data_IF_872304785242
#
_entry.id   IF_872304785242
#
_cell.length_a   1.000
_cell.length_b   1.000
_cell.length_c   1.000
_cell.angle_alpha   90.00
_cell.angle_beta   90.00
_cell.angle_gamma   90.00
#
_symmetry.space_group_name_H-M   'P 1'
#
loop_
_entity.id
_entity.type
_entity.pdbx_description
1 polymer ?
#
# COMPACT_ATOMS: atom_id res chain seq x y z
N UNK A 1 6.96 -13.88 20.97
CA UNK A 1 6.35 -12.84 20.06
C UNK A 1 7.06 -11.52 19.82
N UNK A 2 7.48 -11.53 18.53
CA UNK A 2 8.26 -10.31 18.13
C UNK A 2 7.78 -8.78 17.92
N UNK A 3 7.15 -8.73 18.59
CA UNK A 3 6.13 -7.20 18.70
C UNK A 3 7.51 -6.17 18.72
N UNK A 4 8.13 -5.27 17.70
CA UNK A 4 8.79 -4.44 17.74
C UNK A 4 10.26 -4.36 16.57
N UNK A 5 9.96 -5.28 15.50
CA UNK A 5 10.92 -5.04 14.10
C UNK A 5 10.57 -3.90 13.03
N UNK A 6 11.56 -2.84 13.19
CA UNK A 6 11.47 -1.66 12.86
C UNK A 6 11.13 -1.78 11.23
N UNK A 7 10.47 -1.67 9.92
CA UNK A 7 10.12 -2.02 8.79
C UNK A 7 11.68 -0.98 8.29
N UNK A 8 12.78 -1.76 7.93
CA UNK A 8 13.89 -1.11 6.71
C UNK A 8 12.97 -0.93 5.53
N UNK A 9 14.41 -0.25 4.82
CA UNK A 9 14.06 0.14 3.16
C UNK A 9 13.63 -1.11 2.29
N UNK A 10 14.42 -1.95 2.34
CA UNK A 10 14.30 -3.36 1.61
C UNK A 10 12.89 -4.23 1.80
N UNK A 11 12.45 -4.22 3.01
CA UNK A 11 11.68 -5.13 2.93
C UNK A 11 10.19 -4.32 2.61
N UNK A 12 10.40 -2.47 2.83
CA UNK A 12 9.33 -1.74 2.29
C UNK A 12 8.98 -2.15 0.31
N UNK A 13 10.43 -1.95 -0.06
CA UNK A 13 10.34 -2.07 -1.42
C UNK A 13 9.77 -3.61 -1.88
N UNK A 14 10.31 -4.60 -1.13
CA UNK A 14 9.87 -5.97 -1.32
C UNK A 14 8.55 -5.93 -1.30
N UNK A 15 7.76 -5.52 -0.18
CA UNK A 15 6.59 -5.42 -0.22
C UNK A 15 5.86 -4.83 -1.61
N UNK A 16 6.24 -3.86 -1.72
CA UNK A 16 5.58 -3.05 -3.10
C UNK A 16 5.72 -4.28 -4.31
N UNK A 17 6.85 -4.43 -4.71
CA UNK A 17 7.32 -5.69 -5.41
C UNK A 17 6.48 -6.67 -5.77
N UNK A 18 6.18 -7.15 -4.18
CA UNK A 18 5.40 -8.64 -4.01
C UNK A 18 3.63 -8.51 -4.30
N UNK A 19 3.29 -7.08 -3.50
CA UNK A 19 2.22 -6.91 -3.98
C UNK A 19 2.03 -6.62 -5.57
N UNK A 20 2.84 -5.64 -6.60
CA UNK A 20 2.12 -5.84 -7.43
C UNK A 20 2.39 -7.41 -8.67
N UNK A 21 3.53 -7.74 -8.11
CA UNK A 21 3.43 -9.60 -8.51
C UNK A 21 1.85 -10.37 -8.22
N UNK A 22 1.67 -10.21 -6.91
CA UNK A 22 0.15 -10.98 -7.25
C UNK A 22 -0.71 -10.73 -7.49
N UNK A 23 -0.85 -9.17 -7.73
CA UNK A 23 -2.39 -8.69 -8.15
C UNK A 23 -2.10 -8.97 -10.05
N UNK A 24 -0.29 -8.67 -10.92
CA UNK A 24 -0.05 -9.17 -12.20
C UNK A 24 -0.55 -10.93 -12.19
N UNK A 25 -0.24 -11.68 -11.26
CA UNK A 25 -0.51 -13.12 -11.35
C UNK A 25 -2.11 -13.58 -11.26
N UNK A 26 -2.60 -12.48 -10.77
CA UNK A 26 -4.39 -13.07 -10.45
C UNK A 26 -4.70 -12.98 -11.85
N UNK A 27 -4.66 -11.67 -12.18
CA UNK A 27 -4.86 -10.99 -13.24
C UNK A 27 -4.21 -12.07 -14.91
N UNK A 28 -3.46 -12.46 -14.77
CA UNK A 28 -2.53 -13.58 -15.91
C UNK A 28 -2.99 -14.76 -15.42
N UNK A 29 -3.33 -15.26 -14.44
CA UNK A 29 -4.08 -16.50 -13.94
C UNK A 29 -5.57 -16.64 -15.11
N UNK A 30 -6.32 -15.70 -14.91
CA UNK A 30 -7.91 -15.55 -15.24
C UNK A 30 -7.29 -15.07 -16.94
N UNK A 31 -6.71 -15.07 -17.32
CA UNK A 31 -6.68 -14.94 -18.90
C UNK A 31 -5.68 -16.31 -19.52
N UNK A 32 -5.14 -16.77 -18.60
CA UNK A 32 -4.54 -18.64 -18.42
C UNK A 32 -5.74 -19.57 -18.53
N UNK A 33 -6.51 -19.08 -17.60
CA UNK A 33 -7.62 -19.58 -17.74
C UNK A 33 -8.79 -20.10 -19.30
N UNK A 34 -8.40 -19.02 -19.44
CA UNK A 34 -9.61 -18.45 -21.02
C UNK A 34 -8.98 -19.35 -21.67
N UNK A 35 -7.08 -19.06 -22.13
CA UNK A 35 -6.06 -19.72 -22.92
C UNK A 35 -6.48 -21.30 -22.70
N UNK A 36 -6.44 -21.96 -21.52
CA UNK A 36 -6.49 -23.50 -21.14
C UNK A 36 -7.48 -23.96 -21.97
N UNK A 37 -9.00 -23.27 -21.93
CA UNK A 37 -10.64 -23.80 -22.05
C UNK A 37 -9.95 -24.00 -23.81
N UNK A 38 -9.47 -22.68 -24.70
CA UNK A 38 -9.24 -22.29 -26.46
C UNK A 38 -8.13 -23.69 -26.54
N UNK A 39 -7.13 -23.83 -25.66
CA UNK A 39 -6.28 -25.42 -25.71
C UNK A 39 -7.35 -26.41 -25.95
N UNK A 40 -7.91 -26.80 -25.15
CA UNK A 40 -8.60 -28.41 -25.04
C UNK A 40 -9.33 -27.98 -25.81
N UNK A 41 -9.92 -26.94 -26.17
CA UNK A 41 -11.20 -27.09 -27.43
C UNK A 41 -9.99 -27.36 -28.51
N UNK A 42 -8.78 -26.68 -28.85
CA UNK A 42 -8.09 -27.36 -29.76
C UNK A 42 -8.00 -29.12 -30.00
N UNK A 43 -7.46 -29.50 -28.78
CA UNK A 43 -7.03 -30.95 -28.39
C UNK A 43 -8.04 -31.74 -28.48
N UNK A 44 -9.10 -31.16 -28.17
CA UNK A 44 -10.34 -32.01 -27.85
C UNK A 44 -11.38 -32.54 -29.11
N UNK A 45 -10.90 -31.40 -30.43
CA UNK A 45 -11.60 -31.81 -31.61
C UNK A 45 -11.26 -33.41 -32.55
N UNK A 46 -12.16 -33.89 -32.05
CA UNK A 46 -12.13 -35.73 -32.68
C UNK A 46 -12.61 -35.39 -34.20
N UNK A 47 -12.92 -34.07 -34.46
CA UNK A 47 -13.95 -34.11 -35.67
C UNK A 47 -13.38 -32.72 -36.73
N UNK A 48 -12.88 -33.00 -37.77
CA UNK A 48 -12.44 -31.66 -38.57
C UNK A 48 -12.63 -30.46 -38.15
N UNK A 49 -11.63 -30.01 -37.72
CA UNK A 49 -11.89 -28.23 -37.47
C UNK A 49 -11.16 -28.11 -38.53
N UNK A 50 -11.76 -26.84 -39.00
CA UNK A 50 -12.07 -26.02 -40.39
C UNK A 50 -10.38 -25.27 -39.85
N UNK A 51 -9.74 -25.42 -41.17
CA UNK A 51 -8.39 -24.58 -41.16
C UNK A 51 -8.59 -23.11 -40.44
N UNK A 52 -10.06 -22.52 -41.17
CA UNK A 52 -10.07 -21.20 -40.60
C UNK A 52 -10.47 -20.96 -38.86
N UNK A 53 -11.18 -22.32 -38.56
CA UNK A 53 -11.67 -21.96 -36.76
C UNK A 53 -9.89 -22.69 -35.93
N UNK A 54 -9.31 -23.23 -36.56
CA UNK A 54 -7.96 -23.37 -36.08
C UNK A 54 -7.07 -22.23 -35.86
N UNK A 55 -7.06 -21.17 -37.05
CA UNK A 55 -6.28 -20.14 -36.83
C UNK A 55 -7.00 -19.04 -36.08
N UNK A 56 -8.48 -19.16 -36.17
CA UNK A 56 -8.74 -17.68 -35.02
C UNK A 56 -8.58 -18.35 -33.54
N UNK A 57 -8.87 -19.61 -33.37
CA UNK A 57 -8.27 -19.71 -31.83
C UNK A 57 -6.59 -20.28 -31.71
N UNK A 58 -5.46 -20.02 -32.48
CA UNK A 58 -4.80 -19.36 -32.29
C UNK A 58 -4.32 -18.10 -32.39
N UNK A 59 -4.97 -17.21 -33.10
CA UNK A 59 -5.08 -15.93 -33.29
C UNK A 59 -5.74 -15.76 -31.37
N UNK A 60 -6.56 -16.23 -31.13
CA UNK A 60 -6.92 -16.28 -29.66
C UNK A 60 -5.93 -15.86 -28.63
N UNK A 61 -5.09 -16.92 -28.58
CA UNK A 61 -3.91 -17.46 -27.51
C UNK A 61 -2.93 -16.30 -28.09
N UNK A 62 -2.61 -16.10 -29.37
CA UNK A 62 -1.67 -15.15 -29.63
C UNK A 62 -1.80 -13.51 -28.74
N UNK A 63 -3.30 -13.41 -28.88
CA UNK A 63 -3.94 -12.19 -28.40
C UNK A 63 -3.71 -11.81 -26.39
N UNK A 64 -3.85 -13.28 -26.17
CA UNK A 64 -3.83 -13.63 -24.86
C UNK A 64 -2.33 -13.39 -24.83
N UNK A 65 -1.86 -14.02 -25.54
CA UNK A 65 0.24 -14.06 -25.10
C UNK A 65 0.50 -12.32 -24.75
N UNK A 66 -0.14 -11.49 -26.24
CA UNK A 66 0.52 -10.21 -25.89
C UNK A 66 -0.06 -9.63 -25.00
N UNK A 67 -1.63 -9.75 -24.21
CA UNK A 67 -1.46 -9.09 -22.91
C UNK A 67 -1.35 -9.49 -22.19
N UNK A 68 -0.62 -10.78 -21.49
CA UNK A 68 0.06 -11.24 -20.26
C UNK A 68 1.45 -10.35 -20.78
N UNK A 69 2.08 -10.28 -21.70
CA UNK A 69 3.16 -9.32 -21.94
C UNK A 69 3.15 -8.26 -21.38
N UNK A 70 1.66 -7.81 -21.92
CA UNK A 70 1.87 -6.13 -21.91
C UNK A 70 2.01 -6.08 -20.29
N UNK A 71 0.70 -6.70 -19.25
CA UNK A 71 0.34 -6.92 -17.83
C UNK A 71 1.85 -6.97 -17.23
N UNK A 72 2.96 -8.51 -17.44
CA UNK A 72 4.68 -8.31 -16.72
C UNK A 72 5.00 -7.25 -17.35
N UNK A 73 4.93 -6.37 -17.97
CA UNK A 73 6.03 -5.08 -18.63
C UNK A 73 5.72 -3.71 -17.70
N UNK A 74 4.88 -3.89 -17.28
CA UNK A 74 3.59 -2.52 -16.94
C UNK A 74 4.92 -2.40 -15.56
N UNK A 75 5.67 -0.58 -15.79
CA UNK A 75 5.89 -0.42 -14.30
C UNK A 75 4.97 -0.65 -13.07
N UNK A 76 6.02 -0.91 -12.01
CA UNK A 76 5.26 -1.38 -10.82
C UNK A 76 4.20 -0.06 -10.11
N UNK A 77 4.99 1.01 -10.38
CA UNK A 77 4.11 2.36 -9.71
C UNK A 77 2.61 2.34 -10.09
N UNK A 78 2.99 2.49 -12.08
CA UNK A 78 1.81 2.97 -12.55
C UNK A 78 1.00 1.76 -12.64
N UNK A 79 1.18 0.74 -12.18
CA UNK A 79 0.42 -0.62 -12.26
C UNK A 79 -0.48 -0.18 -10.59
N UNK A 80 0.09 -0.28 -9.80
CA UNK A 80 -0.72 0.03 -8.75
C UNK A 80 -1.25 1.26 -8.27
N UNK A 81 -0.66 2.42 -8.68
CA UNK A 81 -1.60 3.61 -9.51
C UNK A 81 -2.97 3.17 -10.29
N UNK A 82 -3.09 2.20 -11.23
CA UNK A 82 -4.35 2.31 -11.58
C UNK A 82 -5.11 1.24 -10.96
N UNK A 83 -4.41 0.29 -9.85
CA UNK A 83 -5.58 -0.52 -9.43
C UNK A 83 -6.43 0.04 -8.11
N UNK A 84 -7.66 0.30 -7.82
CA UNK A 84 -8.10 0.07 -7.03
C UNK A 84 -8.55 -0.91 -6.22
N UNK A 85 -8.53 -1.95 -6.26
CA UNK A 85 -9.29 -2.84 -5.54
C UNK A 85 -7.73 -3.88 -5.12
N UNK A 86 -7.46 -4.35 -4.08
CA UNK A 86 -6.49 -4.94 -3.15
C UNK A 86 -6.69 -6.48 -2.43
N UNK A 87 -8.07 -6.93 -2.77
CA UNK A 87 -8.93 -7.74 -2.01
C UNK A 87 -8.33 -9.15 -2.68
N UNK A 88 -7.52 -8.95 -3.95
CA UNK A 88 -7.28 -9.83 -4.52
C UNK A 88 -5.74 -10.30 -4.50
N UNK A 89 -4.76 -9.71 -3.74
CA UNK A 89 -3.50 -10.07 -2.91
C UNK A 89 -3.50 -11.14 -2.21
N UNK A 90 -2.80 -11.85 -2.63
CA UNK A 90 -2.32 -13.39 -1.85
C UNK A 90 -1.62 -13.38 -0.62
N UNK A 91 -1.54 -12.79 0.60
CA UNK A 91 -0.82 -12.25 1.55
C UNK A 91 0.03 -13.48 2.09
N UNK A 92 -0.67 -14.30 2.01
CA UNK A 92 -0.02 -15.53 2.44
C UNK A 92 1.07 -16.40 1.73
N UNK A 93 0.81 -16.17 0.32
CA UNK A 93 2.34 -16.49 -0.46
C UNK A 93 3.57 -15.31 -0.42
N UNK A 94 3.02 -14.27 -0.71
CA UNK A 94 3.74 -12.88 0.10
C UNK A 94 4.65 -13.29 1.22
N UNK A 95 3.94 -13.74 2.60
CA UNK A 95 4.64 -14.11 3.86
C UNK A 95 5.50 -15.09 3.53
N UNK A 96 5.06 -16.19 3.28
CA UNK A 96 6.06 -17.44 3.25
C UNK A 96 6.82 -17.60 2.16
N UNK A 97 6.57 -17.02 0.91
CA UNK A 97 7.88 -17.01 0.01
C UNK A 97 8.29 -15.75 -0.15
N UNK A 98 8.02 -15.01 -0.35
CA UNK A 98 8.57 -13.58 -1.04
C UNK A 98 9.67 -13.37 0.79
N UNK A 99 8.81 -13.32 1.73
CA UNK A 99 9.36 -12.81 3.42
C UNK A 99 9.63 -14.09 4.01
N UNK A 100 9.58 -15.37 3.23
CA UNK A 100 10.58 -16.55 4.03
C UNK A 100 9.84 -16.69 5.75
N UNK A 101 8.33 -15.93 5.80
CA UNK A 101 7.82 -16.24 7.36
C UNK A 101 8.42 -15.07 7.75
N UNK A 102 9.41 -14.65 7.58
CA UNK A 102 9.99 -13.25 8.59
C UNK A 102 9.38 -12.20 9.33
N UNK A 103 7.68 -12.04 8.18
CA UNK A 103 7.00 -11.32 8.57
C UNK A 103 5.19 -11.88 8.26
N UNK A 104 4.64 -11.93 9.31
CA UNK A 104 3.49 -12.50 9.29
C UNK A 104 2.20 -11.58 8.27
N UNK A 105 0.74 -12.54 7.82
CA UNK A 105 0.21 -12.07 6.31
C UNK A 105 -0.52 -10.46 7.45
N UNK A 106 -0.70 -10.57 8.82
CA UNK A 106 -1.12 -9.49 9.63
C UNK A 106 -0.19 -8.05 9.68
N UNK A 107 1.07 -8.05 9.72
CA UNK A 107 1.97 -7.58 9.57
C UNK A 107 2.15 -6.90 7.88
N UNK A 108 2.28 -7.56 7.16
CA UNK A 108 1.83 -7.42 5.94
C UNK A 108 1.27 -6.32 5.54
N UNK A 109 -0.64 -6.89 5.64
CA UNK A 109 -1.82 -6.41 5.46
C UNK A 109 -1.43 -5.06 6.44
N UNK A 110 -1.19 -4.62 7.36
CA UNK A 110 -1.64 -3.39 8.21
C UNK A 110 -0.31 -2.63 7.58
N UNK A 111 0.95 -3.20 7.30
CA UNK A 111 1.91 -1.94 6.72
C UNK A 111 1.08 -1.45 5.14
N UNK A 112 0.84 -2.33 4.45
CA UNK A 112 -0.05 -1.92 3.20
C UNK A 112 -0.83 -0.81 3.47
N UNK A 113 -1.96 -1.53 4.08
CA UNK A 113 -3.09 -0.51 4.44
C UNK A 113 -2.91 0.49 4.93
N UNK A 114 -2.67 0.86 6.00
CA UNK A 114 -1.95 2.04 6.84
C UNK A 114 -0.41 2.92 5.70
N UNK A 115 -0.22 2.67 5.24
CA UNK A 115 1.19 3.30 4.49
C UNK A 115 1.97 3.35 3.38
N UNK A 116 1.68 1.77 3.01
CA UNK A 116 2.19 1.74 1.74
C UNK A 116 0.91 1.95 0.48
N UNK A 117 -0.49 1.62 0.68
CA UNK A 117 -1.51 1.25 -0.55
C UNK A 117 -1.39 3.38 -1.24
N UNK A 118 -0.93 2.91 -2.44
CA UNK A 118 -1.53 4.37 -3.48
C UNK A 118 -2.47 5.16 -3.17
N UNK A 119 -3.46 4.50 -2.80
CA UNK A 119 -5.00 5.26 -2.28
C UNK A 119 -4.70 6.22 -1.46
N UNK A 120 -3.58 5.73 -0.20
CA UNK A 120 -4.02 7.10 0.73
C UNK A 120 -3.44 8.06 0.86
N UNK A 121 -3.97 9.24 1.47
CA UNK A 121 -3.51 10.35 1.15
C UNK A 121 -2.05 10.33 1.81
N UNK A 122 -0.57 10.88 1.41
CA UNK A 122 0.26 11.49 1.71
C UNK A 122 0.80 12.93 1.82
N UNK A 123 -0.28 13.98 1.60
CA UNK A 123 -0.49 15.23 2.11
C UNK A 123 -0.10 15.72 3.43
N UNK A 124 0.03 17.05 3.92
CA UNK A 124 0.30 17.54 4.92
C UNK A 124 -1.27 17.62 5.49
N UNK A 125 -1.39 17.18 6.93
CA UNK A 125 -3.33 17.36 7.51
C UNK A 125 -3.60 19.05 7.36
N UNK A 126 -4.19 19.69 6.64
CA UNK A 126 -5.16 20.70 6.85
C UNK A 126 -5.73 20.90 7.92
N UNK A 127 -6.10 22.17 8.25
CA UNK A 127 -7.18 22.27 9.39
C UNK A 127 -8.70 22.08 9.22
N UNK A 128 -8.73 22.27 8.17
CA UNK A 128 -10.08 21.44 7.73
C UNK A 128 -9.97 19.98 8.05
N UNK A 129 -9.68 19.22 7.62
CA UNK A 129 -9.18 17.76 7.73
C UNK A 129 -9.13 17.43 9.24
N UNK A 130 -8.43 18.81 10.44
CA UNK A 130 -8.61 18.23 11.78
C UNK A 130 -10.01 18.65 12.39
N UNK A 131 -10.41 19.95 11.57
CA UNK A 131 -11.92 19.90 11.95
C UNK A 131 -12.19 18.97 12.18
N UNK A 132 -12.92 18.53 11.08
CA UNK A 132 -13.41 16.93 10.74
C UNK A 132 -13.64 16.04 11.30
N UNK A 133 -12.03 15.79 11.62
CA UNK A 133 -11.63 14.64 12.33
C UNK A 133 -12.15 14.83 13.81
N UNK A 134 -12.10 16.04 14.52
CA UNK A 134 -12.59 16.59 15.68
C UNK A 134 -13.72 15.85 16.17
N UNK A 135 -14.82 16.42 15.20
CA UNK A 135 -15.74 16.61 15.18
C UNK A 135 -16.36 15.04 15.33
N UNK A 136 -15.69 14.09 13.72
CA UNK A 136 -16.43 12.75 13.76
C UNK A 136 -16.18 12.20 15.04
N UNK A 137 -14.48 12.16 15.79
CA UNK A 137 -13.95 11.37 16.99
C UNK A 137 -15.16 11.82 17.91
N UNK A 138 -15.63 12.88 17.99
CA UNK A 138 -16.63 13.55 19.50
C UNK A 138 -17.88 12.47 19.11
N UNK A 139 -18.34 12.16 17.81
CA UNK A 139 -19.56 11.25 17.86
C UNK A 139 -19.59 9.45 17.57
N UNK A 140 -18.52 9.31 16.82
CA UNK A 140 -18.05 7.91 16.99
C UNK A 140 -16.87 7.49 17.59
N UNK A 141 -16.45 6.36 18.12
CA UNK A 141 -15.29 5.89 18.05
C UNK A 141 -14.77 4.61 17.37
N UNK A 142 -14.88 4.58 16.68
CA UNK A 142 -14.79 3.33 15.49
C UNK A 142 -13.94 4.45 14.34
N UNK A 143 -12.33 3.79 14.17
CA UNK A 143 -10.90 4.59 13.23
C UNK A 143 -11.53 4.38 12.12
N UNK A 144 -12.16 2.80 11.78
CA UNK A 144 -13.16 2.78 10.59
C UNK A 144 -13.71 3.35 9.97
N UNK A 145 -14.95 3.43 10.90
CA UNK A 145 -15.62 4.36 9.94
C UNK A 145 -15.21 5.91 10.19
N UNK A 146 -14.87 6.58 11.14
CA UNK A 146 -14.15 7.60 11.13
C UNK A 146 -13.66 8.25 9.55
N UNK A 147 -12.48 7.25 9.40
CA UNK A 147 -11.85 7.16 8.30
C UNK A 147 -12.67 7.25 7.17
N UNK A 148 -13.72 6.65 7.26
CA UNK A 148 -14.28 6.61 5.53
C UNK A 148 -15.36 7.59 5.44
N UNK A 149 -15.98 7.74 6.80
CA UNK A 149 -16.38 9.67 6.77
C UNK A 149 -15.82 10.91 6.41
N UNK A 150 -14.58 10.48 6.71
CA UNK A 150 -13.57 11.53 6.25
C UNK A 150 -13.48 12.07 4.79
N UNK A 151 -13.83 10.73 3.78
CA UNK A 151 -13.69 11.11 2.49
C UNK A 151 -12.48 11.13 1.89
N UNK A 152 -11.11 11.75 2.60
CA UNK A 152 -10.01 12.04 1.63
C UNK A 152 -9.04 11.11 1.75
N UNK A 153 -9.23 9.71 1.81
CA UNK A 153 -8.56 8.99 1.26
C UNK A 153 -7.16 8.57 3.04
N UNK A 154 -7.68 9.10 3.90
CA UNK A 154 -6.65 8.58 5.31
C UNK A 154 -6.87 7.75 5.71
N UNK A 155 -5.97 6.62 6.13
CA UNK A 155 -6.70 5.34 6.73
C UNK A 155 -6.76 5.67 8.42
N UNK A 156 -7.70 4.81 8.98
CA UNK A 156 -7.94 4.39 10.35
C UNK A 156 -6.94 4.80 11.10
N UNK A 157 -5.72 4.12 10.83
CA UNK A 157 -4.64 4.51 11.54
C UNK A 157 -3.64 5.75 11.89
N UNK A 158 -3.64 6.55 10.34
CA UNK A 158 -3.50 8.16 10.24
C UNK A 158 -4.43 8.79 10.78
N UNK A 159 -5.94 8.30 10.76
CA UNK A 159 -7.00 9.26 11.96
C UNK A 159 -6.77 8.98 13.32
N UNK A 160 -6.28 8.28 13.92
CA UNK A 160 -6.11 7.86 15.07
C UNK A 160 -5.16 8.31 15.76
N UNK A 161 -3.54 8.29 14.50
CA UNK A 161 -2.38 8.84 15.06
C UNK A 161 -2.20 10.53 15.00
N UNK A 162 -3.26 10.77 14.02
CA UNK A 162 -3.79 12.77 13.82
C UNK A 162 -4.09 12.94 15.18
N UNK A 163 -5.55 12.22 15.60
CA UNK A 163 -6.32 12.56 16.55
C UNK A 163 -5.53 12.99 17.79
N UNK A 164 -4.80 12.23 18.41
CA UNK A 164 -3.69 11.84 19.48
C UNK A 164 -3.03 12.80 19.05
N UNK A 165 -2.26 13.32 18.70
CA UNK A 165 -1.23 14.25 18.13
C UNK A 165 -2.23 15.55 18.65
N UNK A 166 -3.50 16.02 17.53
CA UNK A 166 -4.04 17.25 18.42
C UNK A 166 -4.50 17.17 19.58
N UNK A 167 -5.05 15.88 20.51
CA UNK A 167 -5.81 15.84 21.42
C UNK A 167 -4.23 16.53 22.48
N UNK A 168 -2.92 16.54 22.14
CA UNK A 168 -1.78 16.25 22.88
C UNK A 168 -1.40 17.59 22.91
N UNK A 169 -1.33 18.27 21.52
CA UNK A 169 -0.51 19.43 21.19
C UNK A 169 -1.74 20.60 21.18
N UNK A 170 -3.26 20.34 21.26
CA UNK A 170 -4.01 21.60 21.38
C UNK A 170 -4.33 22.00 19.66
N UNK A 171 -4.09 21.38 18.94
CA UNK A 171 -4.71 21.17 17.32
C UNK A 171 -4.02 22.11 16.39
N UNK A 172 -2.99 22.33 17.02
CA UNK A 172 -1.95 23.34 15.90
C UNK A 172 -0.88 22.78 15.56
N UNK A 173 -0.58 22.15 14.35
CA UNK A 173 0.98 21.45 14.28
C UNK A 173 2.05 21.93 13.84
N UNK A 174 3.46 21.57 14.28
CA UNK A 174 4.56 22.14 13.40
C UNK A 174 5.52 23.32 13.92
N UNK A 175 4.67 24.46 14.87
CA UNK A 175 5.16 25.55 15.04
C UNK A 175 6.07 25.38 16.82
N UNK A 176 6.92 25.34 16.45
CA UNK A 176 7.70 25.51 17.69
C UNK A 176 7.21 26.28 19.00
N UNK A 177 6.98 25.93 20.12
CA UNK A 177 5.83 26.95 20.98
C UNK A 177 6.56 27.57 21.60
N UNK A 178 6.16 28.54 22.02
CA UNK A 178 7.42 29.45 22.51
C UNK A 178 8.10 29.26 23.72
N UNK A 179 7.07 28.48 24.83
CA UNK A 179 7.85 27.33 25.75
C UNK A 179 8.69 26.44 25.49
N UNK A 180 8.53 25.72 24.07
CA UNK A 180 9.43 24.83 23.32
C UNK A 180 10.93 25.36 22.54
N UNK A 181 10.69 26.56 21.90
CA UNK A 181 11.72 27.17 21.82
C UNK A 181 12.73 28.12 23.12
N UNK A 182 12.14 28.35 24.29
CA UNK A 182 12.85 28.65 25.41
C UNK A 182 13.56 27.41 26.18
N UNK A 183 13.33 26.56 25.62
CA UNK A 183 13.65 25.11 26.52
C UNK A 183 14.66 24.70 25.43
N UNK A 184 14.86 24.88 24.49
CA UNK A 184 15.31 24.54 23.39
C UNK A 184 17.19 25.31 23.76
N UNK A 185 16.84 26.83 23.68
CA UNK A 185 17.53 27.72 23.48
C UNK A 185 18.37 27.83 25.05
N UNK A 186 17.30 26.96 26.09
CA UNK A 186 18.39 26.85 27.12
C UNK A 186 18.81 25.78 27.56
N UNK A 187 18.96 24.88 26.35
CA UNK A 187 19.74 23.60 26.23
C UNK A 187 20.87 23.81 25.51
N UNK A 188 20.67 24.45 24.04
CA UNK A 188 21.51 25.48 23.68
C UNK A 188 22.98 26.10 24.40
N UNK A 189 22.21 27.11 25.38
CA UNK A 189 23.04 27.72 26.06
C UNK A 189 23.79 26.65 27.01
N UNK A 190 23.35 26.02 27.80
CA UNK A 190 24.10 24.98 28.71
C UNK A 190 25.14 24.21 27.87
N UNK A 191 24.37 23.61 26.72
CA UNK A 191 25.67 22.29 25.47
C UNK A 191 26.58 22.87 24.78
N UNK A 192 26.77 24.23 24.85
CA UNK A 192 27.68 24.90 23.72
C UNK A 192 28.80 24.88 24.19
N UNK A 193 29.73 24.31 23.29
CA UNK A 193 31.23 24.08 24.20
C UNK A 193 32.29 24.85 22.44
N UNK A 194 32.28 26.66 23.09
CA UNK A 194 32.70 27.14 21.96
C UNK A 194 31.98 27.71 21.55
N UNK A 195 31.93 27.49 19.96
CA UNK A 195 30.93 27.60 18.48
C UNK A 195 30.39 26.91 18.18
N UNK A 196 30.47 25.39 18.86
CA UNK A 196 29.55 24.18 18.30
C UNK A 196 28.82 23.86 19.49
N UNK A 197 27.91 22.81 18.77
CA UNK A 197 26.59 22.09 19.47
C UNK A 197 26.75 20.88 19.27
N UNK A 198 27.27 19.68 19.40
CA UNK A 198 27.14 18.36 19.65
C UNK A 198 25.91 17.98 19.49
N UNK A 199 24.98 17.69 18.71
CA UNK A 199 24.23 17.18 18.12
C UNK A 199 24.19 15.63 18.57
N UNK A 200 23.88 14.58 18.81
CA UNK A 200 24.41 13.09 18.76
C UNK A 200 22.75 12.56 17.98
N UNK A 201 23.90 12.42 17.25
CA UNK A 201 23.45 11.63 16.21
C UNK A 201 22.70 10.01 16.27
#
# INVERSE_FOLDING_TARGET
MEEGRRWNYYEINLLRISVCSSLKDGKIGIINLGKEIVINKLNAAGVEITIRQKQKWIGEIERANKQIARIRAQPINTFLQKNFDYSTVDWARISASDFKGLRSISQLRQKWDNQLCPNLSKTKWTEEEDKQLIDLSKKFSNWNFISENMGNSRSAFQCFQRFIYLKQNGGEPNLWKPKEDRKLLKLIKLHRLGDEILWAK
#
